data_IF_634769478208
#
_entry.id   IF_634769478208
#
_cell.length_a   1.000
_cell.length_b   1.000
_cell.length_c   1.000
_cell.angle_alpha   90.00
_cell.angle_beta   90.00
_cell.angle_gamma   90.00
#
_symmetry.space_group_name_H-M   'P 1'
#
loop_
_entity.id
_entity.type
_entity.pdbx_description
1 polymer ?
#
# COMPACT_ATOMS: atom_id res chain seq x y z
N UNK A 1 -34.31 30.61 -55.93
CA UNK A 1 -33.21 30.25 -55.53
C UNK A 1 -32.57 31.09 -54.18
N UNK A 2 -32.77 30.59 -53.12
CA UNK A 2 -32.76 31.52 -51.53
C UNK A 2 -32.50 30.27 -50.99
N UNK A 3 -30.92 30.95 -50.35
CA UNK A 3 -30.32 29.49 -49.44
C UNK A 3 -30.68 28.98 -48.48
N UNK A 4 -30.46 27.80 -47.67
CA UNK A 4 -30.83 27.80 -46.35
C UNK A 4 -29.43 28.00 -45.85
N UNK A 5 -29.78 28.74 -44.49
CA UNK A 5 -29.57 29.11 -43.62
C UNK A 5 -29.03 28.38 -42.82
N UNK A 6 -28.05 27.60 -42.26
CA UNK A 6 -27.39 26.52 -42.03
C UNK A 6 -28.02 26.88 -40.31
N UNK A 7 -28.83 26.41 -39.67
CA UNK A 7 -28.13 26.22 -37.57
C UNK A 7 -27.21 26.00 -37.23
N UNK A 8 -26.59 26.59 -36.40
CA UNK A 8 -25.39 26.89 -35.64
C UNK A 8 -25.72 24.86 -34.84
N UNK A 9 -25.03 24.20 -35.33
CA UNK A 9 -24.78 23.03 -34.65
C UNK A 9 -24.15 23.26 -32.80
N UNK A 10 -25.26 22.62 -32.11
CA UNK A 10 -25.20 22.75 -30.99
C UNK A 10 -23.56 21.70 -30.28
N UNK A 11 -23.15 23.00 -30.18
CA UNK A 11 -21.44 22.54 -29.16
C UNK A 11 -21.49 21.39 -28.31
N UNK A 12 -22.08 19.65 -28.28
CA UNK A 12 -21.85 18.45 -27.28
C UNK A 12 -21.01 19.31 -26.83
N UNK A 13 -20.86 19.68 -25.29
CA UNK A 13 -19.88 19.27 -24.47
C UNK A 13 -19.48 17.57 -24.07
N UNK A 14 -18.10 17.64 -24.83
CA UNK A 14 -17.81 16.13 -24.43
C UNK A 14 -17.71 15.66 -23.00
N UNK A 15 -18.18 14.92 -22.25
CA UNK A 15 -18.11 14.48 -20.69
C UNK A 15 -16.63 14.16 -20.71
N UNK A 16 -15.81 15.00 -19.45
CA UNK A 16 -14.62 14.84 -19.09
C UNK A 16 -14.28 13.40 -19.11
N UNK A 17 -13.23 13.16 -19.07
CA UNK A 17 -12.39 11.77 -19.16
C UNK A 17 -12.26 11.59 -18.20
N UNK A 18 -12.82 10.80 -17.86
CA UNK A 18 -12.69 10.15 -16.16
C UNK A 18 -11.03 10.02 -15.86
N UNK A 19 -10.42 10.78 -15.43
CA UNK A 19 -9.07 10.30 -15.28
C UNK A 19 -8.67 9.00 -14.39
N UNK A 20 -8.23 8.61 -15.52
CA UNK A 20 -8.60 6.96 -15.49
C UNK A 20 -7.07 7.09 -13.92
N UNK A 21 -7.82 6.21 -12.84
CA UNK A 21 -6.76 6.59 -11.42
C UNK A 21 -5.54 5.90 -11.75
N UNK A 22 -4.27 7.00 -11.42
CA UNK A 22 -3.04 6.64 -11.37
C UNK A 22 -2.64 5.86 -10.48
N UNK A 23 -2.15 4.60 -11.68
CA UNK A 23 -1.55 3.58 -10.87
C UNK A 23 -0.22 3.76 -9.78
N UNK A 24 -0.62 3.83 -8.69
CA UNK A 24 0.61 3.64 -7.70
C UNK A 24 1.42 3.01 -7.52
N UNK A 25 2.98 2.63 -8.02
CA UNK A 25 4.12 1.64 -7.87
C UNK A 25 3.63 2.11 -6.52
N UNK A 26 3.82 0.85 -5.83
CA UNK A 26 4.60 0.87 -4.45
C UNK A 26 5.92 0.40 -4.54
N UNK A 27 6.43 0.44 -2.85
CA UNK A 27 7.94 -0.05 -3.28
C UNK A 27 8.13 -2.09 -2.65
N UNK A 28 8.77 -2.46 -3.57
CA UNK A 28 9.43 -3.61 -3.22
C UNK A 28 10.14 -3.90 -1.90
N UNK A 29 9.43 -4.87 -1.16
CA UNK A 29 10.17 -5.32 0.06
C UNK A 29 10.80 -6.94 -0.26
N UNK A 30 12.04 -6.78 -0.01
CA UNK A 30 12.60 -8.41 0.25
C UNK A 30 13.04 -9.07 1.26
N UNK A 31 13.32 -10.02 1.35
CA UNK A 31 13.43 -10.96 2.84
C UNK A 31 13.86 -12.46 2.68
N UNK A 32 15.14 -12.31 2.89
CA UNK A 32 16.14 -13.65 2.70
C UNK A 32 16.47 -14.04 3.78
N UNK A 33 16.22 -16.03 4.07
CA UNK A 33 17.16 -15.83 5.00
C UNK A 33 17.45 -17.06 5.02
N UNK A 34 19.21 -17.26 5.70
CA UNK A 34 20.74 -17.98 5.44
C UNK A 34 20.72 -18.28 7.16
N UNK A 35 20.39 -20.05 6.97
CA UNK A 35 20.61 -20.04 8.39
C UNK A 35 19.83 -19.54 9.63
N UNK A 36 20.18 -18.87 10.43
CA UNK A 36 19.78 -18.41 11.10
C UNK A 36 19.73 -17.08 11.47
N UNK A 37 20.05 -16.56 10.32
CA UNK A 37 19.91 -14.92 9.76
C UNK A 37 19.15 -15.14 8.53
N UNK A 38 18.41 -13.31 9.22
CA UNK A 38 17.18 -13.08 8.07
C UNK A 38 17.49 -11.61 7.61
N UNK A 39 17.99 -11.12 6.48
CA UNK A 39 17.63 -9.62 6.13
C UNK A 39 16.59 -9.11 5.44
N UNK A 40 16.35 -8.03 5.31
CA UNK A 40 15.13 -7.72 4.85
C UNK A 40 15.50 -6.23 4.24
N UNK A 41 15.44 -6.04 3.36
CA UNK A 41 15.65 -4.70 2.03
C UNK A 41 14.53 -4.06 1.12
N UNK A 42 14.44 -2.99 1.33
CA UNK A 42 13.55 -2.44 0.08
C UNK A 42 13.99 -1.22 -0.15
N UNK A 43 13.31 -0.98 -1.37
CA UNK A 43 13.88 -0.55 -2.69
C UNK A 43 13.57 0.89 -2.19
N UNK A 44 12.89 1.38 -1.80
CA UNK A 44 12.63 2.57 -1.11
C UNK A 44 11.86 4.09 -2.50
N UNK A 45 11.28 3.43 -3.39
CA UNK A 45 10.86 4.19 -4.64
C UNK A 45 9.81 3.53 -4.27
N UNK A 46 9.01 5.20 -4.17
CA UNK A 46 7.71 5.49 -4.42
C UNK A 46 7.09 5.96 -6.09
N UNK A 47 6.41 5.71 -7.04
CA UNK A 47 5.89 6.33 -7.80
C UNK A 47 4.65 7.13 -7.91
N UNK A 48 4.74 7.83 -8.68
CA UNK A 48 2.85 8.32 -8.45
C UNK A 48 3.16 9.03 -10.39
N UNK A 49 2.37 8.21 -11.14
CA UNK A 49 2.43 8.62 -12.35
C UNK A 49 3.31 7.77 -13.27
N UNK A 50 3.65 8.39 -14.32
CA UNK A 50 4.64 7.76 -14.91
C UNK A 50 5.94 8.18 -15.21
N UNK A 51 6.44 9.39 -14.25
CA UNK A 51 7.51 10.14 -14.50
C UNK A 51 8.04 10.69 -13.02
N UNK A 52 7.22 10.82 -11.73
CA UNK A 52 7.62 11.60 -10.56
C UNK A 52 7.39 10.94 -9.12
N UNK A 53 9.02 10.60 -8.97
CA UNK A 53 9.87 9.68 -7.77
C UNK A 53 9.14 10.75 -6.78
N UNK A 54 8.15 10.26 -6.34
CA UNK A 54 7.31 11.12 -5.34
C UNK A 54 7.93 11.22 -3.67
N UNK A 55 8.72 10.81 -3.28
CA UNK A 55 9.43 10.36 -2.09
C UNK A 55 10.59 9.23 -2.49
N UNK A 56 12.24 9.62 -2.23
CA UNK A 56 13.13 8.85 -1.63
C UNK A 56 13.37 8.46 -0.94
N UNK A 57 11.85 8.99 0.34
CA UNK A 57 12.95 8.88 2.01
C UNK A 57 11.39 7.95 2.54
N UNK A 58 10.93 6.91 1.68
CA UNK A 58 9.72 6.02 2.54
C UNK A 58 10.78 4.84 3.40
N UNK A 59 10.70 4.61 4.62
CA UNK A 59 11.52 3.48 5.27
C UNK A 59 10.64 2.80 5.25
N UNK A 60 10.16 1.53 4.59
CA UNK A 60 9.03 0.86 4.57
C UNK A 60 9.11 -0.29 5.69
N UNK A 61 10.50 -0.14 6.31
CA UNK A 61 11.00 -1.44 7.09
C UNK A 61 11.10 -0.76 8.53
N UNK A 62 10.85 -1.35 9.66
CA UNK A 62 10.49 -0.77 10.35
C UNK A 62 10.96 -2.29 11.79
N UNK A 63 11.43 -1.56 12.78
CA UNK A 63 11.57 -2.76 14.18
C UNK A 63 10.64 -2.10 15.00
N UNK A 64 9.54 -3.55 15.64
CA UNK A 64 8.64 -3.24 16.54
C UNK A 64 9.55 -3.98 17.39
N UNK A 65 10.16 -4.73 17.88
CA UNK A 65 11.05 -4.89 19.00
C UNK A 65 12.65 -5.16 18.82
N UNK A 66 13.20 -5.73 19.93
CA UNK A 66 14.76 -5.90 19.59
C UNK A 66 14.91 -7.14 18.57
N UNK A 67 14.14 -8.45 18.69
CA UNK A 67 14.16 -9.02 17.70
C UNK A 67 13.18 -9.56 16.66
N UNK A 68 12.50 -8.17 16.41
CA UNK A 68 11.48 -8.71 15.08
C UNK A 68 11.49 -7.01 14.37
N UNK A 69 11.73 -7.29 12.91
CA UNK A 69 11.71 -6.28 11.92
C UNK A 69 10.26 -6.81 11.17
N UNK A 70 9.53 -5.27 10.50
CA UNK A 70 8.49 -5.85 9.78
C UNK A 70 8.51 -4.47 8.30
N UNK A 71 8.24 -5.22 7.30
CA UNK A 71 7.93 -4.44 6.37
C UNK A 71 6.41 -4.02 5.28
N UNK A 72 6.13 -3.21 5.29
CA UNK A 72 4.56 -2.74 4.69
C UNK A 72 4.61 -2.38 3.23
N UNK A 73 4.48 -2.96 2.15
CA UNK A 73 4.68 -2.34 0.99
C UNK A 73 3.39 -0.88 0.50
N UNK A 74 2.35 -1.50 1.43
CA UNK A 74 0.99 -0.83 1.47
C UNK A 74 1.06 0.55 1.36
N UNK A 75 -0.47 1.37 1.70
CA UNK A 75 -0.53 2.76 2.19
C UNK A 75 0.41 2.71 3.84
N UNK A 76 0.13 3.95 3.54
CA UNK A 76 1.32 4.46 5.02
C UNK A 76 0.44 4.01 6.27
N UNK A 77 -1.27 4.49 6.29
CA UNK A 77 -2.04 4.42 7.03
C UNK A 77 -2.01 3.09 7.69
N UNK A 78 -2.34 2.07 6.55
CA UNK A 78 -2.63 0.75 6.71
C UNK A 78 -1.53 -0.18 7.49
N UNK A 79 -0.21 -0.03 7.19
CA UNK A 79 1.09 0.33 7.98
C UNK A 79 0.83 0.12 9.42
N UNK A 80 0.61 1.03 9.68
CA UNK A 80 0.49 1.62 10.83
C UNK A 80 -0.73 0.74 11.53
N UNK A 81 -1.63 0.42 10.94
CA UNK A 81 -3.23 -0.13 12.01
C UNK A 81 -2.45 -1.62 12.33
N UNK A 82 -1.83 -1.98 11.26
CA UNK A 82 -1.23 -3.39 10.91
C UNK A 82 -0.34 -3.91 11.92
N UNK A 83 0.97 -2.65 11.93
CA UNK A 83 1.80 -2.61 12.92
C UNK A 83 1.16 -2.99 14.42
N UNK A 84 0.71 -2.04 15.19
CA UNK A 84 0.01 -1.57 16.10
C UNK A 84 -0.75 -2.97 16.41
N UNK A 85 -1.73 -3.32 15.75
CA UNK A 85 -1.94 -5.17 16.12
C UNK A 85 -1.01 -6.32 15.95
N UNK A 86 -0.19 -6.25 15.44
CA UNK A 86 1.14 -7.28 15.49
C UNK A 86 1.81 -6.92 16.61
N UNK A 87 1.88 -5.68 17.03
CA UNK A 87 2.73 -5.22 18.48
C UNK A 87 2.17 -5.69 19.72
N UNK A 88 0.66 -5.69 19.69
CA UNK A 88 -0.12 -6.71 20.70
C UNK A 88 -0.45 -7.70 20.55
N UNK A 89 -0.49 -8.48 19.29
CA UNK A 89 -0.06 -9.90 19.46
C UNK A 89 1.04 -10.71 19.86
N UNK A 90 1.81 -9.60 19.46
CA UNK A 90 3.55 -10.18 20.18
C UNK A 90 3.37 -10.16 22.02
N UNK A 91 2.79 -8.96 22.21
CA UNK A 91 2.87 -9.01 23.75
C UNK A 91 1.70 -10.36 24.53
N UNK A 92 0.54 -10.39 23.80
CA UNK A 92 -0.12 -11.95 23.79
C UNK A 92 0.77 -12.74 23.93
N UNK A 93 2.05 -12.93 22.89
CA UNK A 93 2.42 -13.74 22.57
C UNK A 93 3.46 -13.90 22.76
N UNK A 94 4.69 -13.37 23.71
CA UNK A 94 6.30 -13.39 23.75
C UNK A 94 7.34 -14.45 23.07
N UNK A 95 7.58 -13.73 22.41
CA UNK A 95 8.96 -14.78 21.58
C UNK A 95 8.31 -15.34 20.65
N UNK A 96 6.88 -15.27 20.09
CA UNK A 96 6.57 -16.01 19.22
C UNK A 96 5.51 -15.48 18.51
N UNK A 97 6.62 -15.42 17.50
CA UNK A 97 6.50 -14.37 16.15
C UNK A 97 5.84 -15.55 15.12
N UNK A 98 5.72 -16.37 15.30
CA UNK A 98 4.94 -17.00 14.37
C UNK A 98 3.39 -17.35 14.53
N UNK A 99 3.35 -17.46 15.86
CA UNK A 99 1.95 -17.42 16.50
C UNK A 99 0.93 -15.67 16.00
N UNK A 100 1.73 -14.86 16.52
CA UNK A 100 1.79 -13.79 16.86
C UNK A 100 1.13 -13.35 15.44
N UNK A 101 1.61 -13.98 14.28
CA UNK A 101 1.69 -13.17 12.86
C UNK A 101 0.60 -14.23 12.66
N UNK A 102 0.35 -15.22 12.70
CA UNK A 102 -1.09 -16.15 12.68
C UNK A 102 -2.14 -15.58 12.97
N UNK A 103 -2.27 -15.53 14.52
CA UNK A 103 -3.05 -14.69 14.63
C UNK A 103 -3.64 -13.08 14.33
N UNK A 104 -2.74 -12.54 14.15
CA UNK A 104 -3.05 -10.86 13.49
C UNK A 104 -3.29 -11.85 11.70
N UNK A 105 -3.33 -13.16 11.62
CA UNK A 105 -3.67 -13.03 9.78
C UNK A 105 -5.08 -13.86 10.46
N UNK A 106 -5.63 -14.32 11.18
CA UNK A 106 -6.92 -14.77 11.45
C UNK A 106 -7.75 -13.15 11.66
N UNK A 107 -7.11 -12.29 12.41
CA UNK A 107 -8.19 -11.36 12.80
C UNK A 107 -8.74 -10.71 11.63
N UNK A 108 -7.12 -10.50 10.85
CA UNK A 108 -6.90 -9.72 9.47
C UNK A 108 -8.49 -10.11 8.19
N UNK A 109 -8.40 -11.64 8.36
CA UNK A 109 -9.71 -11.84 7.53
C UNK A 109 -10.63 -11.85 7.95
N UNK A 110 -10.63 -12.11 9.27
CA UNK A 110 -12.28 -11.60 10.13
C UNK A 110 -12.75 -10.23 10.08
N UNK A 111 -11.96 -9.53 9.99
CA UNK A 111 -12.36 -8.14 10.13
C UNK A 111 -12.58 -7.57 9.00
N UNK A 112 -13.80 -6.75 9.28
CA UNK A 112 -14.34 -6.16 7.61
C UNK A 112 -13.68 -4.99 7.43
N UNK A 113 -13.38 -4.23 8.69
CA UNK A 113 -12.95 -2.92 8.49
C UNK A 113 -10.90 -3.12 7.93
N UNK A 114 -10.95 -4.37 8.35
CA UNK A 114 -9.38 -4.92 7.85
C UNK A 114 -9.27 -4.73 6.47
N UNK A 115 -10.24 -5.92 5.83
CA UNK A 115 -10.62 -6.22 4.75
C UNK A 115 -10.41 -5.33 3.65
N UNK A 116 -10.54 -4.15 4.04
CA UNK A 116 -10.56 -2.66 3.03
C UNK A 116 -9.69 -2.27 2.87
N UNK A 117 -8.61 -2.46 3.55
CA UNK A 117 -7.14 -1.70 3.22
C UNK A 117 -6.72 -2.36 2.13
#
# INVERSE_FOLDING_TARGET
>A
MLRRVGLPRVLAFAPASTIAGTQARHTTILSVRKGDKVVLLGDRQVTLGERIVAKSSACKLRKINDNTIVGFAGSTADAFALMEKLENKLNDFPDQLTRAAVELAKDWRTDRALRRL
#
